data_IF_609401029039
#
_entry.id   IF_609401029039
#
_cell.length_a   1.000
_cell.length_b   1.000
_cell.length_c   1.000
_cell.angle_alpha   90.00
_cell.angle_beta   90.00
_cell.angle_gamma   90.00
#
_symmetry.space_group_name_H-M   'P 1'
#
loop_
_entity.id
_entity.type
_entity.pdbx_description
1 polymer ?
#
# COMPACT_ATOMS: atom_id res chain seq x y z
N UNK A 1 -26.27 19.84 -5.81
CA UNK A 1 -27.96 19.88 -6.39
C UNK A 1 -29.08 18.77 -5.88
N UNK A 2 -30.36 18.77 -5.86
CA UNK A 2 -31.25 18.00 -5.81
C UNK A 2 -32.44 18.12 -7.02
N UNK A 3 -32.17 16.94 -8.04
CA UNK A 3 -32.88 17.06 -8.71
C UNK A 3 -33.93 15.59 -8.51
N UNK A 4 -35.77 16.45 -8.30
CA UNK A 4 -36.72 15.88 -8.18
C UNK A 4 -37.73 15.27 -9.34
N UNK A 5 -37.88 13.40 -9.58
CA UNK A 5 -38.60 12.97 -10.66
C UNK A 5 -39.61 11.90 -10.19
N UNK A 6 -41.02 12.82 -10.65
CA UNK A 6 -42.12 11.61 -10.38
C UNK A 6 -42.32 10.95 -11.54
N UNK A 7 -42.18 9.38 -10.88
CA UNK A 7 -42.70 8.31 -12.19
C UNK A 7 -43.95 7.32 -11.73
N UNK A 8 -44.45 8.04 -10.92
CA UNK A 8 -45.50 7.06 -10.45
C UNK A 8 -46.38 6.84 -11.38
N UNK A 9 -47.11 5.60 -11.38
CA UNK A 9 -48.34 5.22 -12.60
C UNK A 9 -47.38 5.02 -14.11
N UNK A 10 -46.25 4.65 -14.60
CA UNK A 10 -45.64 4.32 -15.65
C UNK A 10 -45.33 3.42 -15.43
N UNK A 11 -45.62 2.48 -16.79
CA UNK A 11 -45.46 1.55 -17.39
C UNK A 11 -43.73 1.02 -16.96
N UNK A 12 -43.95 0.24 -16.81
CA UNK A 12 -42.28 -0.44 -17.57
C UNK A 12 -42.28 -0.70 -19.06
N UNK A 13 -40.80 -0.49 -19.67
CA UNK A 13 -39.71 -0.05 -18.79
C UNK A 13 -39.30 1.99 -18.90
N UNK A 14 -40.73 2.45 -18.56
CA UNK A 14 -40.57 4.07 -18.66
C UNK A 14 -39.82 4.84 -17.94
N UNK A 15 -39.60 4.00 -16.58
CA UNK A 15 -39.33 4.53 -15.31
C UNK A 15 -37.55 4.31 -15.58
N UNK A 16 -37.57 3.66 -15.96
CA UNK A 16 -35.97 3.26 -16.05
C UNK A 16 -35.15 3.57 -16.88
N UNK A 17 -35.65 4.17 -18.18
CA UNK A 17 -34.83 5.12 -19.01
C UNK A 17 -34.98 6.76 -18.48
N UNK A 18 -36.16 7.40 -17.72
CA UNK A 18 -36.67 8.73 -17.38
C UNK A 18 -35.26 8.75 -16.37
N UNK A 19 -34.96 7.69 -15.47
CA UNK A 19 -34.14 7.54 -14.53
C UNK A 19 -32.84 8.46 -15.48
N UNK A 20 -32.59 6.78 -16.37
CA UNK A 20 -31.38 6.66 -17.31
C UNK A 20 -30.62 8.40 -17.54
N UNK A 21 -32.14 8.97 -18.49
CA UNK A 21 -31.56 10.32 -19.51
C UNK A 21 -31.39 10.91 -17.97
N UNK A 22 -32.14 11.19 -16.61
CA UNK A 22 -32.18 12.39 -15.84
C UNK A 22 -30.79 12.22 -15.16
N UNK A 23 -30.24 11.02 -14.91
CA UNK A 23 -28.54 10.61 -14.41
C UNK A 23 -27.61 11.19 -15.42
N UNK A 24 -27.81 10.73 -16.96
CA UNK A 24 -26.85 11.54 -18.00
C UNK A 24 -26.86 13.06 -17.83
N UNK A 25 -28.10 13.44 -17.50
CA UNK A 25 -28.50 15.12 -17.95
C UNK A 25 -27.70 15.94 -16.76
N UNK A 26 -27.65 15.13 -15.25
CA UNK A 26 -26.93 15.68 -14.23
C UNK A 26 -25.23 15.45 -14.05
N UNK A 27 -24.56 16.64 -13.91
CA UNK A 27 -22.92 16.27 -13.77
C UNK A 27 -23.07 15.87 -12.11
N UNK A 28 -23.39 16.26 -11.33
CA UNK A 28 -23.61 15.59 -9.75
C UNK A 28 -24.50 16.10 -9.25
N UNK A 29 -24.72 15.29 -8.02
CA UNK A 29 -26.30 15.46 -7.15
C UNK A 29 -26.70 14.57 -7.17
N UNK A 30 -27.90 14.76 -6.03
CA UNK A 30 -28.67 13.90 -5.90
C UNK A 30 -30.12 13.59 -6.35
N UNK A 31 -30.38 12.71 -7.49
CA UNK A 31 -31.92 12.26 -8.23
C UNK A 31 -32.77 11.87 -6.70
N UNK A 32 -33.81 12.04 -7.02
CA UNK A 32 -34.67 11.72 -5.69
C UNK A 32 -36.05 11.32 -6.48
N UNK A 33 -35.74 9.76 -6.98
CA UNK A 33 -36.92 9.21 -7.90
C UNK A 33 -38.30 9.43 -6.79
N UNK A 34 -39.30 9.12 -7.33
CA UNK A 34 -40.72 8.70 -6.15
C UNK A 34 -41.50 7.74 -7.80
N UNK A 35 -41.90 6.41 -6.93
CA UNK A 35 -42.43 5.32 -7.57
C UNK A 35 -43.25 5.13 -6.68
N UNK A 36 -44.38 4.39 -7.30
CA UNK A 36 -45.60 3.70 -6.39
C UNK A 36 -45.94 1.78 -6.94
N UNK A 37 -45.08 1.25 -7.94
CA UNK A 37 -45.10 0.19 -8.49
C UNK A 37 -44.49 -0.71 -8.20
N UNK A 38 -44.41 -1.81 -7.38
CA UNK A 38 -43.64 -2.85 -6.91
C UNK A 38 -42.18 -3.26 -8.01
N UNK A 39 -42.43 -3.23 -9.50
CA UNK A 39 -41.86 -3.67 -10.51
C UNK A 39 -41.59 -2.97 -11.32
N UNK A 40 -41.57 -1.57 -10.79
CA UNK A 40 -41.01 -0.29 -11.47
C UNK A 40 -39.97 0.39 -10.30
N UNK A 41 -40.30 -0.28 -9.06
CA UNK A 41 -38.97 0.02 -7.99
C UNK A 41 -38.56 -1.02 -8.48
N UNK A 42 -38.35 -2.32 -8.69
CA UNK A 42 -37.09 -3.50 -8.38
C UNK A 42 -36.20 -3.33 -9.58
N UNK A 43 -36.78 -2.47 -10.75
CA UNK A 43 -36.50 -2.34 -12.13
C UNK A 43 -35.47 -1.02 -11.75
N UNK A 44 -36.03 -0.44 -11.21
CA UNK A 44 -34.83 1.06 -11.12
C UNK A 44 -33.94 0.93 -10.16
N UNK A 45 -34.07 0.04 -8.99
CA UNK A 45 -32.92 -0.47 -7.68
C UNK A 45 -31.86 -1.65 -8.47
N UNK A 46 -32.38 -2.40 -9.61
CA UNK A 46 -31.34 -3.18 -10.38
C UNK A 46 -30.47 -2.60 -11.28
N UNK A 47 -31.16 -1.11 -12.19
CA UNK A 47 -30.45 -0.54 -12.97
C UNK A 47 -29.35 0.09 -12.08
N UNK A 48 -29.99 1.16 -11.12
CA UNK A 48 -28.86 1.81 -10.41
C UNK A 48 -27.63 0.76 -9.91
N UNK A 49 -28.17 -0.80 -9.43
CA UNK A 49 -26.85 -1.11 -9.04
C UNK A 49 -25.77 -1.49 -10.26
N UNK A 50 -26.64 -2.10 -11.06
CA UNK A 50 -25.78 -2.62 -12.37
C UNK A 50 -24.43 -1.33 -12.63
N UNK A 51 -25.46 0.37 -12.34
CA UNK A 51 -24.59 1.52 -13.10
C UNK A 51 -23.76 1.96 -11.41
N UNK A 52 -23.31 0.66 -10.44
CA UNK A 52 -22.29 1.14 -9.52
C UNK A 52 -23.03 2.49 -8.49
N UNK A 53 -24.37 2.70 -8.88
CA UNK A 53 -24.39 4.21 -8.03
C UNK A 53 -25.00 3.90 -6.61
N UNK A 54 -24.72 4.27 -5.83
CA UNK A 54 -25.38 4.44 -4.57
C UNK A 54 -26.58 4.84 -3.90
N UNK A 55 -27.75 4.17 -3.65
CA UNK A 55 -28.98 4.80 -3.07
C UNK A 55 -29.29 4.53 -1.77
N UNK A 56 -30.55 4.95 -2.05
CA UNK A 56 -31.12 4.68 -0.33
C UNK A 56 -32.46 5.04 -0.91
N UNK A 57 -33.78 4.06 0.07
CA UNK A 57 -34.56 3.85 -0.30
C UNK A 57 -35.73 4.21 0.92
N UNK A 58 -36.93 5.36 0.77
CA UNK A 58 -37.77 5.58 1.66
C UNK A 58 -39.37 5.11 1.83
N UNK A 59 -40.22 4.64 2.01
CA UNK A 59 -41.48 4.08 2.03
C UNK A 59 -42.30 5.76 2.68
N UNK A 60 -42.99 6.23 1.74
CA UNK A 60 -43.86 6.68 2.11
C UNK A 60 -45.45 6.44 1.58
N UNK A 61 -46.22 5.88 2.43
CA UNK A 61 -47.34 5.66 2.19
C UNK A 61 -47.15 4.48 0.97
N UNK A 62 -48.13 4.78 0.36
CA UNK A 62 -48.62 4.42 -1.16
C UNK A 62 -47.21 4.27 -2.34
N UNK A 63 -46.47 4.92 -1.77
CA UNK A 63 -45.36 5.71 -2.81
C UNK A 63 -43.77 5.18 -2.18
N UNK A 64 -42.75 5.03 -3.07
CA UNK A 64 -41.63 4.50 -2.60
C UNK A 64 -40.60 5.35 -2.99
N UNK A 65 -39.75 6.27 -2.29
CA UNK A 65 -38.55 7.62 -2.98
C UNK A 65 -37.31 6.53 -2.79
N UNK A 66 -36.59 6.90 -3.72
CA UNK A 66 -35.08 6.15 -4.27
C UNK A 66 -34.87 7.64 -4.09
N UNK A 67 -33.26 7.86 -3.44
CA UNK A 67 -32.67 8.97 -3.40
C UNK A 67 -31.35 8.31 -4.39
N UNK A 68 -31.12 8.34 -4.96
CA UNK A 68 -29.37 8.20 -5.95
C UNK A 68 -28.82 9.04 -5.84
N UNK A 69 -27.26 8.82 -5.51
CA UNK A 69 -26.26 9.96 -5.31
C UNK A 69 -25.24 10.01 -6.90
N UNK A 70 -25.29 10.83 -7.53
CA UNK A 70 -24.57 10.43 -8.61
C UNK A 70 -23.11 11.70 -8.61
N UNK A 71 -21.98 11.40 -8.33
CA UNK A 71 -20.95 12.19 -7.53
C UNK A 71 -19.71 11.34 -8.41
N UNK A 72 -18.18 12.28 -8.69
CA UNK A 72 -17.29 11.57 -8.72
C UNK A 72 -17.16 9.75 -7.86
N UNK A 73 -16.76 9.28 -8.78
CA UNK A 73 -16.07 7.97 -8.20
C UNK A 73 -14.55 8.52 -7.15
N UNK A 74 -14.95 7.96 -6.06
CA UNK A 74 -13.41 8.33 -5.85
C UNK A 74 -12.89 7.39 -6.17
N UNK A 75 -11.74 7.52 -7.28
CA UNK A 75 -10.90 6.22 -7.66
C UNK A 75 -9.90 6.67 -6.32
N UNK A 76 -9.51 5.88 -5.62
CA UNK A 76 -8.79 5.34 -5.24
C UNK A 76 -8.23 4.44 -6.10
N UNK A 77 -6.87 4.88 -6.33
CA UNK A 77 -6.00 4.48 -7.28
C UNK A 77 -5.41 2.82 -6.61
N UNK A 78 -6.10 1.93 -7.77
CA UNK A 78 -5.66 0.66 -7.20
C UNK A 78 -4.19 0.52 -7.20
N UNK A 79 -3.74 -0.28 -6.50
CA UNK A 79 -2.36 -0.47 -5.93
C UNK A 79 -1.87 -1.87 -6.78
N UNK A 80 -1.37 -1.21 -8.08
CA UNK A 80 -1.72 -2.84 -8.89
C UNK A 80 -0.46 -3.79 -8.49
N UNK A 81 -0.61 -4.63 -7.36
CA UNK A 81 0.16 -5.49 -6.97
C UNK A 81 0.11 -6.61 -8.51
N UNK A 82 1.46 -7.48 -8.50
CA UNK A 82 1.63 -8.42 -9.48
C UNK A 82 2.82 -8.90 -10.35
N UNK A 83 3.63 -8.00 -10.69
CA UNK A 83 4.54 -8.46 -11.28
C UNK A 83 6.10 -7.94 -10.40
N UNK A 84 6.04 -7.01 -9.67
CA UNK A 84 7.67 -6.89 -9.21
C UNK A 84 7.87 -7.70 -7.68
N UNK A 85 6.34 -8.15 -7.42
CA UNK A 85 6.63 -8.37 -6.43
C UNK A 85 7.56 -10.36 -6.08
N UNK A 86 7.46 -10.99 -7.24
CA UNK A 86 8.52 -12.18 -7.77
C UNK A 86 9.46 -11.85 -8.43
N UNK A 87 9.77 -10.06 -8.58
CA UNK A 87 11.13 -9.63 -8.82
C UNK A 87 11.93 -9.65 -7.69
N UNK A 88 11.42 -8.69 -6.60
CA UNK A 88 11.67 -8.83 -5.57
C UNK A 88 11.90 -9.67 -4.92
N UNK A 89 11.37 -10.58 -4.97
CA UNK A 89 11.36 -11.88 -4.00
C UNK A 89 12.67 -13.08 -4.81
N UNK A 90 12.94 -12.99 -6.02
CA UNK A 90 14.36 -13.46 -6.47
C UNK A 90 15.39 -12.57 -6.28
N UNK A 91 15.44 -11.53 -6.72
CA UNK A 91 16.71 -10.31 -6.47
C UNK A 91 16.65 -10.49 -4.91
N UNK A 92 15.95 -10.99 -3.89
CA UNK A 92 16.36 -10.86 -2.57
C UNK A 92 16.96 -12.28 -2.46
N UNK A 93 16.50 -13.39 -2.74
CA UNK A 93 17.30 -14.72 -2.89
C UNK A 93 18.55 -14.90 -3.58
N UNK A 94 18.69 -14.09 -4.87
CA UNK A 94 20.02 -14.04 -5.02
C UNK A 94 21.00 -13.19 -4.56
N UNK A 95 20.40 -12.08 -4.38
CA UNK A 95 21.07 -11.21 -3.31
C UNK A 95 22.10 -11.71 -1.72
N UNK A 96 21.17 -12.44 -1.69
CA UNK A 96 21.08 -13.39 0.15
C UNK A 96 22.38 -14.64 -0.54
N UNK A 97 22.49 -14.90 -1.65
CA UNK A 97 23.05 -16.61 -1.89
C UNK A 97 24.27 -15.58 -1.93
N UNK A 98 24.68 -14.30 -3.09
CA UNK A 98 25.93 -14.08 -3.31
C UNK A 98 26.66 -13.17 -2.05
N UNK A 99 25.71 -12.97 -0.99
CA UNK A 99 26.10 -12.19 -0.15
C UNK A 99 26.94 -13.44 1.59
N UNK A 100 26.04 -14.36 1.22
CA UNK A 100 26.80 -15.82 2.30
C UNK A 100 27.97 -16.09 1.25
N UNK A 101 27.98 -16.17 0.19
CA UNK A 101 29.20 -16.84 -0.87
C UNK A 101 30.60 -15.83 -0.11
N UNK A 102 30.33 -14.87 0.38
CA UNK A 102 31.51 -13.61 0.72
C UNK A 102 31.67 -13.89 2.07
N UNK A 103 31.01 -14.65 3.02
CA UNK A 103 31.79 -15.03 4.44
C UNK A 103 31.49 -16.51 4.43
N UNK A 104 30.90 -17.73 3.80
CA UNK A 104 31.31 -18.55 3.81
C UNK A 104 32.59 -19.30 3.14
N UNK A 105 33.36 -18.39 1.76
CA UNK A 105 34.30 -18.49 1.80
C UNK A 105 35.69 -18.66 2.17
N UNK A 106 35.55 -17.33 2.77
CA UNK A 106 36.65 -17.07 4.10
C UNK A 106 36.59 -17.90 5.14
N UNK A 107 35.80 -18.64 5.36
CA UNK A 107 35.50 -19.21 6.65
C UNK A 107 36.01 -20.61 7.05
N UNK A 108 35.60 -21.07 5.24
CA UNK A 108 35.79 -22.73 5.43
C UNK A 108 37.41 -23.02 4.77
N UNK A 109 37.80 -21.89 4.30
CA UNK A 109 39.38 -21.60 3.79
C UNK A 109 39.57 -21.55 4.76
N UNK A 110 39.49 -20.91 5.96
CA UNK A 110 40.20 -20.54 7.26
C UNK A 110 39.58 -22.11 8.17
N UNK A 111 39.15 -22.89 8.06
CA UNK A 111 38.78 -24.19 8.38
C UNK A 111 39.42 -25.18 7.68
N UNK A 112 39.85 -25.27 6.76
CA UNK A 112 40.48 -26.28 5.87
C UNK A 112 42.48 -25.84 6.22
N UNK A 113 42.50 -24.86 6.57
CA UNK A 113 43.69 -24.48 6.76
C UNK A 113 44.52 -23.99 5.75
N UNK A 114 43.98 -23.61 4.50
CA UNK A 114 45.31 -23.35 3.76
C UNK A 114 45.41 -21.95 4.04
N UNK A 115 46.83 -21.38 4.04
CA UNK A 115 47.06 -19.84 4.31
C UNK A 115 46.95 -19.23 3.88
N UNK A 116 46.19 -18.14 4.57
CA UNK A 116 46.11 -16.61 4.07
C UNK A 116 46.76 -15.89 3.11
N UNK A 117 47.75 -16.44 2.54
CA UNK A 117 48.16 -15.66 1.56
C UNK A 117 47.32 -15.26 0.47
N UNK A 118 46.23 -15.45 0.24
CA UNK A 118 45.71 -15.29 -1.74
C UNK A 118 44.05 -14.14 -0.36
N UNK A 119 44.17 -13.48 0.46
CA UNK A 119 43.01 -12.89 1.00
C UNK A 119 43.64 -11.61 0.91
N UNK A 120 44.99 -11.38 0.44
CA UNK A 120 45.36 -10.17 0.25
C UNK A 120 44.76 -8.93 -0.06
N UNK A 121 43.74 -9.19 -0.90
CA UNK A 121 43.03 -8.17 -2.15
C UNK A 121 42.23 -7.93 -1.20
N UNK A 122 41.82 -8.18 0.31
CA UNK A 122 40.12 -7.80 0.65
C UNK A 122 40.72 -6.56 1.27
N UNK A 123 42.26 -6.13 1.91
CA UNK A 123 42.30 -5.48 2.01
C UNK A 123 42.12 -3.95 1.68
N UNK A 124 42.00 -4.07 -0.13
CA UNK A 124 41.46 -3.16 -0.65
C UNK A 124 40.21 -2.32 -0.60
N UNK A 125 39.71 -2.77 0.03
CA UNK A 125 37.63 -2.59 0.68
C UNK A 125 37.98 -1.94 2.15
N UNK A 126 38.91 -2.11 2.82
CA UNK A 126 39.31 -1.60 4.34
C UNK A 126 39.41 0.12 4.05
N UNK A 127 39.27 0.67 3.24
CA UNK A 127 38.95 2.27 3.10
C UNK A 127 37.45 2.79 2.74
N UNK A 128 37.22 1.34 2.35
CA UNK A 128 35.64 2.03 1.75
C UNK A 128 34.45 1.84 2.82
N UNK A 129 35.07 1.53 4.17
CA UNK A 129 33.93 1.36 5.15
C UNK A 129 33.35 2.12 5.80
N UNK A 130 34.00 3.34 5.51
CA UNK A 130 33.45 4.78 5.65
C UNK A 130 32.22 5.49 5.05
N UNK A 131 32.45 4.74 3.36
CA UNK A 131 31.59 5.22 2.70
C UNK A 131 30.24 4.45 3.12
N UNK A 132 30.50 2.89 3.42
CA UNK A 132 29.60 2.18 3.51
C UNK A 132 28.50 2.72 5.04
N UNK A 133 29.43 3.37 6.11
CA UNK A 133 28.82 3.63 7.15
C UNK A 133 27.81 5.12 6.78
N UNK A 134 28.16 6.32 5.86
CA UNK A 134 27.53 7.11 5.86
C UNK A 134 26.65 6.71 5.18
N UNK A 135 26.22 6.22 4.06
CA UNK A 135 25.35 5.37 3.17
C UNK A 135 24.29 4.86 4.10
N UNK A 136 24.94 4.03 4.78
CA UNK A 136 23.78 3.32 5.96
C UNK A 136 23.30 4.63 6.91
N UNK A 137 23.75 5.03 7.35
CA UNK A 137 23.02 6.15 8.17
C UNK A 137 22.14 7.22 7.67
N UNK A 138 22.36 8.06 6.58
CA UNK A 138 21.54 9.15 5.57
C UNK A 138 20.48 7.84 5.23
N UNK A 139 20.15 7.07 5.12
CA UNK A 139 19.18 6.28 4.70
C UNK A 139 18.23 6.03 5.66
N UNK A 140 19.05 5.71 6.98
CA UNK A 140 18.15 5.54 8.09
C UNK A 140 17.48 6.30 8.72
N UNK A 141 18.44 7.93 8.60
CA UNK A 141 18.07 9.30 9.08
C UNK A 141 16.91 9.73 8.07
N UNK A 142 17.20 9.45 6.65
CA UNK A 142 16.18 9.86 5.90
C UNK A 142 14.81 8.92 5.99
N UNK A 143 14.76 7.72 5.94
CA UNK A 143 13.55 7.12 6.92
C UNK A 143 12.40 7.28 7.73
N UNK A 144 13.33 8.04 8.60
CA UNK A 144 12.89 8.51 10.19
C UNK A 144 12.31 9.61 9.63
N UNK A 145 12.72 10.75 9.18
CA UNK A 145 12.57 11.87 8.78
C UNK A 145 11.71 11.62 7.72
N UNK A 146 11.31 11.26 7.22
CA UNK A 146 10.38 10.95 6.14
C UNK A 146 9.48 10.18 7.04
N UNK A 147 9.56 9.22 8.10
CA UNK A 147 8.00 9.22 8.72
C UNK A 147 7.46 10.41 10.05
N UNK A 148 8.53 10.68 10.16
CA UNK A 148 8.15 11.95 11.25
C UNK A 148 7.02 13.31 10.55
N UNK A 149 7.58 13.51 9.28
CA UNK A 149 7.40 14.58 8.65
C UNK A 149 5.97 14.47 7.82
N UNK A 150 5.87 13.01 7.10
CA UNK A 150 5.23 12.87 6.36
C UNK A 150 3.70 12.14 6.33
N UNK A 151 4.67 11.09 7.18
CA UNK A 151 3.64 9.56 7.46
C UNK A 151 2.80 9.55 8.60
N UNK A 152 3.47 10.50 9.52
CA UNK A 152 2.59 10.63 10.73
C UNK A 152 1.48 11.69 10.47
N UNK A 153 1.32 12.42 9.71
CA UNK A 153 0.13 13.27 9.19
C UNK A 153 -1.13 12.73 8.40
N UNK A 154 -0.45 11.56 7.98
CA UNK A 154 -1.70 10.94 6.99
C UNK A 154 -1.57 9.21 7.30
N UNK A 155 -1.91 8.53 7.40
CA UNK A 155 -2.11 6.97 7.76
C UNK A 155 -2.97 6.54 6.05
N UNK A 156 -1.90 6.45 4.94
CA UNK A 156 -3.21 6.07 3.47
C UNK A 156 -2.64 4.42 3.07
N UNK A 157 -2.91 3.63 4.05
CA UNK A 157 -2.67 2.07 3.65
C UNK A 157 -3.61 1.72 4.66
N UNK A 158 -4.17 0.97 4.37
CA UNK A 158 -5.39 -0.56 5.18
C UNK A 158 -4.74 -1.91 5.21
N UNK A 159 -3.28 -1.70 5.52
CA UNK A 159 -2.43 -2.84 5.60
C UNK A 159 -1.78 -3.41 6.97
N UNK A 160 -1.72 -4.56 7.34
CA UNK A 160 -0.59 -4.67 8.69
C UNK A 160 0.37 -4.28 8.74
N UNK A 161 1.25 -4.00 7.97
CA UNK A 161 2.55 -3.59 7.47
C UNK A 161 2.74 -2.04 8.14
N UNK A 162 1.21 -0.99 8.04
CA UNK A 162 1.70 0.52 8.17
C UNK A 162 1.36 0.36 9.75
N UNK A 163 0.04 -0.64 10.33
CA UNK A 163 -0.25 -0.73 11.66
C UNK A 163 1.36 -0.65 12.59
N UNK A 164 1.95 -1.61 12.12
CA UNK A 164 3.37 -2.18 12.62
C UNK A 164 4.31 -1.20 11.98
N UNK A 165 4.58 -0.12 11.15
CA UNK A 165 6.08 0.54 10.15
C UNK A 165 7.11 0.55 11.34
N UNK A 166 6.41 1.47 12.54
CA UNK A 166 7.09 2.09 13.70
C UNK A 166 8.28 1.10 14.14
N UNK A 167 7.16 -0.31 14.36
CA UNK A 167 7.92 -1.55 15.34
C UNK A 167 9.31 -1.79 14.63
N UNK A 168 8.95 -2.19 13.35
CA UNK A 168 10.09 -2.84 11.91
C UNK A 168 11.04 -1.98 11.85
N UNK A 169 10.43 -0.03 11.60
CA UNK A 169 11.75 0.47 11.24
C UNK A 169 12.67 0.74 12.72
N UNK A 170 12.31 0.39 13.64
CA UNK A 170 12.57 0.41 14.86
C UNK A 170 13.69 -0.80 15.07
N UNK A 171 13.44 -2.11 14.62
CA UNK A 171 13.92 -2.99 14.64
C UNK A 171 15.07 -2.96 14.05
N UNK A 172 15.34 -2.29 12.50
CA UNK A 172 15.94 -2.44 11.11
C UNK A 172 16.84 -1.31 11.92
N UNK A 173 16.73 -0.47 12.69
CA UNK A 173 17.68 1.04 12.98
C UNK A 173 18.72 0.42 14.17
N UNK A 174 18.28 -0.67 14.84
CA UNK A 174 18.96 -1.11 16.27
C UNK A 174 19.94 -1.59 15.65
N UNK A 175 19.13 -3.01 14.50
CA UNK A 175 20.34 -3.97 14.25
C UNK A 175 21.51 -3.56 13.38
N UNK A 176 21.13 -2.56 12.39
CA UNK A 176 22.14 -1.73 11.62
C UNK A 176 22.95 -0.91 12.70
N UNK A 177 22.57 0.26 13.73
CA UNK A 177 23.67 0.40 14.95
C UNK A 177 24.39 -0.68 15.32
N UNK A 178 24.03 -1.76 15.65
CA UNK A 178 25.07 -2.81 15.94
C UNK A 178 25.89 -3.56 15.32
N UNK A 179 25.75 -3.26 13.90
CA UNK A 179 26.64 -3.82 13.02
C UNK A 179 27.73 -2.04 13.01
N UNK A 180 27.12 -1.20 12.89
CA UNK A 180 28.24 0.06 12.91
C UNK A 180 29.01 0.19 13.99
N UNK A 181 28.64 -0.22 14.82
CA UNK A 181 29.31 -0.34 16.18
C UNK A 181 30.63 -1.66 16.54
N UNK A 182 29.56 -3.02 15.92
CA UNK A 182 30.75 -3.81 15.96
C UNK A 182 32.47 -3.50 16.08
N UNK A 183 32.84 -2.88 15.29
CA UNK A 183 34.43 -2.36 15.40
C UNK A 183 34.75 -1.99 16.68
N UNK A 184 33.74 -1.41 17.44
CA UNK A 184 33.88 -0.64 18.75
C UNK A 184 34.49 -1.63 19.70
N UNK A 185 33.80 -2.62 20.05
CA UNK A 185 32.88 -3.59 20.73
C UNK A 185 33.62 -5.04 20.56
N UNK A 186 34.32 -5.17 19.28
CA UNK A 186 35.22 -6.38 18.97
C UNK A 186 36.33 -5.82 19.39
N UNK A 187 36.85 -4.85 19.53
CA UNK A 187 37.97 -4.30 20.21
C UNK A 187 38.17 -4.02 21.60
N UNK A 188 37.16 -4.03 22.07
CA UNK A 188 36.82 -4.20 23.47
C UNK A 188 36.96 -5.86 24.27
N UNK A 189 36.46 -6.81 23.00
CA UNK A 189 35.75 -8.14 23.55
C UNK A 189 37.04 -9.09 23.34
N UNK A 190 38.27 -8.48 22.78
CA UNK A 190 39.35 -9.16 21.99
C UNK A 190 40.49 -8.22 22.54
N UNK A 191 40.50 -6.96 23.29
CA UNK A 191 41.85 -6.63 24.09
C UNK A 191 41.26 -6.51 25.08
N UNK A 192 40.15 -7.37 25.50
CA UNK A 192 39.75 -7.23 27.69
C UNK A 192 40.60 -8.48 28.39
N UNK A 193 41.58 -8.63 27.71
CA UNK A 193 42.67 -9.64 28.83
C UNK A 193 44.13 -8.38 29.08
#
# INVERSE_FOLDING_TARGET
MVKKLDLRNLACPEPVLKTKEALEEMEEGILEIKLNSFSSIQNVKRFLQNQGIYFNEKKEGKNTIINAIKGYSCEIPESKESKSFWALIAGAAITAILASTCCLGPLLFLIFGVSVGSLSFLHIFAPYRIYFTIAAATIIIYLWLNYFLKLRKRPVCSGSICKNYVKYLSIGTVFVLIMLTYPFWAQYLFMGE
#
